data_IF_544849779416
#
_entry.id   IF_544849779416
#
_cell.length_a   1.000
_cell.length_b   1.000
_cell.length_c   1.000
_cell.angle_alpha   90.00
_cell.angle_beta   90.00
_cell.angle_gamma   90.00
#
_symmetry.space_group_name_H-M   'P 1'
#
loop_
_entity.id
_entity.type
_entity.pdbx_description
1 polymer ?
#
# COMPACT_ATOMS: atom_id res chain seq x y z
N UNK A 1 13.90 1.77 15.65
CA UNK A 1 12.73 3.11 15.05
C UNK A 1 11.94 3.26 16.15
N UNK A 2 11.54 4.84 15.84
CA UNK A 2 10.50 5.37 16.66
C UNK A 2 8.91 5.07 15.85
N UNK A 3 7.83 5.24 16.61
CA UNK A 3 6.61 5.07 15.84
C UNK A 3 6.47 6.06 14.59
N UNK A 4 6.86 7.26 14.98
CA UNK A 4 6.86 8.17 13.80
C UNK A 4 7.52 7.86 12.36
N UNK A 5 9.31 7.22 12.78
CA UNK A 5 10.12 7.39 11.85
C UNK A 5 8.96 5.87 11.10
N UNK A 6 8.92 4.52 11.90
CA UNK A 6 7.99 4.00 11.08
C UNK A 6 6.57 4.65 10.65
N UNK A 7 6.38 5.03 11.06
CA UNK A 7 5.09 5.74 10.15
C UNK A 7 5.33 6.70 9.18
N UNK A 8 6.51 7.81 8.78
CA UNK A 8 7.13 8.36 8.18
C UNK A 8 6.89 7.55 6.85
N UNK A 9 8.06 6.33 7.24
CA UNK A 9 8.24 5.43 5.79
C UNK A 9 6.99 5.08 5.39
N UNK A 10 5.87 4.56 5.83
CA UNK A 10 4.41 3.91 5.36
C UNK A 10 4.00 5.13 4.72
N UNK A 11 3.97 6.65 5.23
CA UNK A 11 3.68 7.93 4.55
C UNK A 11 4.10 7.97 3.40
N UNK A 12 5.53 8.00 3.37
CA UNK A 12 6.04 8.00 1.76
C UNK A 12 5.67 6.98 0.91
N UNK A 13 5.15 5.95 1.05
CA UNK A 13 4.91 4.82 0.61
C UNK A 13 3.49 5.30 0.12
N UNK A 14 2.70 5.73 0.86
CA UNK A 14 1.21 6.24 0.32
C UNK A 14 1.57 7.44 -0.23
N UNK A 15 2.10 8.70 -0.65
CA UNK A 15 2.35 9.40 -1.12
C UNK A 15 2.55 9.63 -2.31
N UNK A 16 3.42 8.01 -2.76
CA UNK A 16 4.01 7.70 -4.17
C UNK A 16 2.79 7.94 -5.12
N UNK A 17 1.62 7.12 -4.61
CA UNK A 17 0.25 7.46 -5.06
C UNK A 17 -0.26 8.75 -5.44
N UNK A 18 -0.13 9.66 -4.80
CA UNK A 18 -0.41 10.93 -4.89
C UNK A 18 0.64 11.73 -6.14
N UNK A 19 1.69 11.36 -6.18
CA UNK A 19 2.86 11.88 -6.44
C UNK A 19 2.90 11.20 -7.74
N UNK A 20 2.26 10.12 -8.19
CA UNK A 20 3.24 8.91 -9.13
C UNK A 20 4.41 8.66 -9.59
N UNK A 21 5.45 8.71 -8.18
CA UNK A 21 6.88 8.73 -8.48
C UNK A 21 7.11 8.23 -7.28
N UNK A 22 7.79 6.73 -7.82
CA UNK A 22 8.14 5.83 -7.09
C UNK A 22 9.36 6.15 -6.47
N UNK A 23 10.36 6.63 -7.01
CA UNK A 23 11.63 7.00 -6.83
C UNK A 23 11.76 7.17 -5.36
N UNK A 24 11.08 7.12 -4.35
CA UNK A 24 11.22 7.72 -2.97
C UNK A 24 10.90 6.38 -1.84
N UNK A 25 10.21 5.41 -2.49
CA UNK A 25 9.63 4.31 -1.87
C UNK A 25 11.05 3.59 -1.05
N UNK A 26 10.98 3.17 -0.35
CA UNK A 26 11.94 2.40 0.26
C UNK A 26 11.85 0.93 1.07
N UNK A 27 12.13 0.06 -0.44
CA UNK A 27 11.72 -1.50 0.11
C UNK A 27 12.99 -1.92 -0.27
N UNK A 28 13.05 -3.34 0.80
CA UNK A 28 14.00 -3.86 0.99
C UNK A 28 14.01 -4.47 -0.73
N UNK A 29 15.34 -5.31 -0.32
CA UNK A 29 15.18 -5.74 -2.01
C UNK A 29 14.63 -7.20 -2.05
N UNK A 30 14.42 -7.97 -1.14
CA UNK A 30 13.61 -9.05 -1.12
C UNK A 30 12.39 -8.77 -0.40
N UNK A 31 11.69 -7.52 -0.73
CA UNK A 31 10.19 -6.81 -0.32
C UNK A 31 9.40 -8.00 -1.23
N UNK A 32 8.01 -8.06 -0.42
CA UNK A 32 7.42 -8.86 -0.48
C UNK A 32 6.18 -8.27 -0.61
N UNK A 33 5.21 -8.35 -1.77
CA UNK A 33 3.85 -8.00 -1.48
C UNK A 33 2.71 -9.48 -2.04
N UNK A 34 1.55 -9.34 -1.39
CA UNK A 34 0.62 -10.29 -0.76
C UNK A 34 -0.92 -9.63 -1.26
N UNK A 35 -1.52 -9.86 -2.12
CA UNK A 35 -3.36 -9.16 -1.99
C UNK A 35 -4.21 -10.44 -3.01
N UNK A 36 -5.61 -9.71 -2.42
CA UNK A 36 -6.57 -10.52 -2.44
C UNK A 36 -6.14 -10.94 -4.34
N UNK A 37 -6.28 -11.87 -4.96
CA UNK A 37 -6.97 -12.50 -6.00
C UNK A 37 -5.56 -12.31 -6.79
N UNK A 38 -4.36 -12.24 -6.67
CA UNK A 38 -2.99 -11.99 -7.36
C UNK A 38 -1.87 -12.99 -6.25
N UNK A 39 -0.97 -13.49 -7.22
CA UNK A 39 -0.12 -14.54 -6.71
C UNK A 39 0.89 -13.47 -5.50
N UNK A 40 1.13 -14.39 -4.87
CA UNK A 40 2.44 -13.31 -4.12
C UNK A 40 3.62 -12.74 -4.80
N UNK A 41 3.93 -11.51 -5.01
CA UNK A 41 5.29 -10.84 -5.46
C UNK A 41 6.08 -10.91 -5.16
N UNK A 42 7.79 -11.23 -5.02
CA UNK A 42 8.93 -11.46 -4.80
C UNK A 42 9.90 -10.84 -5.19
N UNK A 43 10.20 -9.72 -4.40
CA UNK A 43 11.36 -9.36 -5.11
C UNK A 43 11.10 -7.62 -5.13
N UNK A 44 12.12 -6.75 -4.78
CA UNK A 44 11.80 -4.79 -4.98
C UNK A 44 11.55 -4.69 -6.99
N UNK A 45 11.98 -5.28 -7.86
CA UNK A 45 11.62 -5.47 -9.00
C UNK A 45 10.26 -5.39 -9.49
N UNK A 46 10.24 -6.41 -9.23
CA UNK A 46 8.67 -7.57 -9.22
C UNK A 46 7.32 -6.33 -8.60
N UNK A 47 7.53 -5.69 -7.13
CA UNK A 47 6.90 -4.92 -6.34
C UNK A 47 6.69 -3.85 -7.11
N UNK A 48 7.78 -3.12 -7.31
CA UNK A 48 8.38 -2.09 -8.30
C UNK A 48 7.05 -1.85 -9.54
N UNK A 49 7.57 -2.89 -10.09
CA UNK A 49 6.57 -3.35 -11.27
C UNK A 49 5.03 -2.92 -11.25
N UNK A 50 4.71 -3.69 -10.21
CA UNK A 50 2.89 -4.02 -9.95
C UNK A 50 2.68 -2.76 -9.65
N UNK A 51 3.34 -1.94 -9.10
CA UNK A 51 2.94 -0.65 -8.14
C UNK A 51 2.80 0.41 -9.49
N UNK A 52 3.70 0.28 -10.43
CA UNK A 52 4.13 0.79 -11.70
C UNK A 52 2.78 0.91 -12.74
N UNK A 53 2.62 -0.39 -12.52
CA UNK A 53 1.17 -0.42 -13.32
C UNK A 53 -0.22 0.21 -12.74
N UNK A 54 -0.70 0.02 -11.73
CA UNK A 54 -1.94 0.43 -10.92
C UNK A 54 -1.60 2.09 -10.81
N UNK A 55 -0.42 2.75 -10.72
CA UNK A 55 -0.79 3.99 -10.39
C UNK A 55 -1.70 5.12 -10.86
N UNK A 56 -1.44 4.88 -12.57
CA UNK A 56 -2.19 5.34 -13.42
C UNK A 56 -3.56 5.33 -13.52
N UNK A 57 -4.67 4.34 -12.73
CA UNK A 57 -6.05 3.93 -12.40
C UNK A 57 -5.89 4.75 -10.59
N UNK A 58 -4.85 4.90 -10.04
CA UNK A 58 -5.49 5.77 -8.82
C UNK A 58 -5.38 7.11 -9.08
N UNK A 59 -6.97 7.79 -8.18
CA UNK A 59 -6.98 9.04 -8.17
C UNK A 59 -6.55 9.80 -7.28
N UNK A 60 -6.94 9.18 -6.09
CA UNK A 60 -6.84 9.57 -4.78
C UNK A 60 -6.66 8.43 -3.38
N UNK A 61 -6.30 9.34 -2.57
CA UNK A 61 -5.82 8.71 -0.89
C UNK A 61 -6.63 9.63 -0.42
N UNK A 62 -7.38 8.56 0.79
CA UNK A 62 -7.62 8.83 1.95
C UNK A 62 -7.35 8.76 3.10
N UNK A 63 -6.00 9.04 4.04
CA UNK A 63 -5.80 7.99 5.34
C UNK A 63 -6.77 7.93 6.06
N UNK A 64 -6.95 6.88 6.40
CA UNK A 64 -7.99 6.89 7.87
C UNK A 64 -7.35 7.09 8.78
N UNK A 65 -6.72 5.62 9.27
CA UNK A 65 -5.44 5.52 10.27
C UNK A 65 -4.46 4.64 10.73
N UNK A 66 -3.43 4.98 11.07
CA UNK A 66 -2.20 4.10 11.06
C UNK A 66 -2.53 3.38 12.69
N UNK A 67 -2.08 1.96 12.56
CA UNK A 67 -1.72 1.20 14.04
C UNK A 67 -0.42 0.79 14.00
N UNK A 68 0.54 0.84 14.95
CA UNK A 68 1.79 0.67 15.19
C UNK A 68 1.85 -0.79 16.02
N UNK A 69 2.19 -1.97 15.94
CA UNK A 69 2.57 -2.44 16.84
C UNK A 69 4.40 -3.36 16.63
N UNK A 70 5.17 -3.04 17.34
CA UNK A 70 6.42 -3.42 16.91
C UNK A 70 7.20 -3.29 15.42
N UNK A 71 7.65 -3.73 14.62
CA UNK A 71 8.25 -3.25 13.44
C UNK A 71 6.78 -3.61 12.22
N UNK A 72 5.32 -3.15 13.00
CA UNK A 72 4.38 -3.23 11.79
C UNK A 72 3.55 -2.09 12.37
N UNK A 73 3.31 -2.16 11.09
CA UNK A 73 2.18 -0.33 10.84
C UNK A 73 1.38 -1.24 9.47
N UNK A 74 -0.72 -1.49 10.88
CA UNK A 74 -1.48 -1.74 10.10
C UNK A 74 -1.89 -0.10 9.48
N UNK A 75 -1.92 0.10 8.29
CA UNK A 75 -2.79 1.39 7.74
C UNK A 75 -3.43 0.73 6.93
N UNK A 76 -5.03 2.28 7.11
CA UNK A 76 -6.34 1.76 6.74
C UNK A 76 -6.77 3.19 5.92
N UNK A 77 -6.85 3.21 4.73
CA UNK A 77 -6.89 4.43 3.70
C UNK A 77 -8.26 3.70 2.74
N UNK A 78 -8.94 4.77 2.24
CA UNK A 78 -9.76 4.62 0.70
C UNK A 78 -8.63 4.83 -0.33
N UNK A 79 -8.73 4.12 -1.40
CA UNK A 79 -7.94 3.84 -2.39
C UNK A 79 -9.32 4.78 -3.19
N UNK A 80 -9.21 6.02 -3.83
CA UNK A 80 -10.20 6.41 -5.06
C UNK A 80 -9.37 5.87 -6.40
N UNK A 81 -9.96 5.21 -6.93
CA UNK A 81 -9.79 4.81 -8.20
C UNK A 81 -10.65 4.94 -9.53
N UNK A 82 -10.07 5.09 -10.76
CA UNK A 82 -10.84 5.08 -11.81
C UNK A 82 -12.00 4.00 -12.25
N UNK A 83 -12.39 2.93 -11.10
CA UNK A 83 -13.43 2.01 -11.71
C UNK A 83 -14.39 2.10 -9.79
N UNK A 84 -13.66 2.60 -9.02
CA UNK A 84 -14.67 3.26 -8.09
C UNK A 84 -13.80 3.52 -6.55
N UNK A 85 -13.82 3.14 -5.18
CA UNK A 85 -13.42 3.32 -4.04
C UNK A 85 -13.47 2.18 -3.21
N UNK A 86 -11.81 1.94 -3.08
CA UNK A 86 -11.33 0.29 -2.45
C UNK A 86 -11.11 0.80 -1.01
N UNK A 87 -11.62 0.32 -0.09
CA UNK A 87 -11.22 0.14 1.38
C UNK A 87 -10.19 -0.65 1.32
N UNK A 88 -8.86 0.08 1.65
CA UNK A 88 -7.94 -0.68 2.12
C UNK A 88 -7.03 -0.80 3.74
N UNK A 89 -6.66 -2.11 4.04
CA UNK A 89 -6.11 -2.16 5.15
C UNK A 89 -4.94 -2.99 4.19
N UNK A 90 -3.48 -2.65 4.94
CA UNK A 90 -2.47 -2.81 4.28
C UNK A 90 -1.58 -2.76 5.53
N UNK A 91 -1.04 -4.42 6.11
CA UNK A 91 -0.10 -4.88 7.00
C UNK A 91 1.38 -4.22 6.34
N UNK A 92 1.72 -3.54 7.07
CA UNK A 92 3.53 -3.25 6.41
C UNK A 92 4.42 -3.80 7.21
N UNK A 93 5.12 -4.77 7.18
CA UNK A 93 6.37 -4.93 7.79
C UNK A 93 7.85 -4.04 7.27
N UNK A 94 8.14 -3.49 8.49
CA UNK A 94 9.40 -2.69 8.37
C UNK A 94 10.64 -3.14 9.59
N UNK A 95 11.70 -3.09 8.38
CA UNK A 95 12.90 -3.02 9.33
C UNK A 95 14.19 -2.24 8.52
N UNK A 96 14.86 -2.09 9.30
CA UNK A 96 15.91 -1.05 9.24
C UNK A 96 15.54 0.14 8.13
N UNK A 97 14.19 0.93 8.65
CA UNK A 97 14.18 1.78 7.76
C UNK A 97 13.08 1.35 6.27
N UNK A 98 13.36 -0.09 6.19
CA UNK A 98 12.53 -0.18 4.72
C UNK A 98 11.56 -1.16 4.84
N UNK A 99 10.29 -1.07 3.86
CA UNK A 99 9.69 -2.14 3.60
C UNK A 99 9.96 -3.57 2.84
N UNK A 100 9.62 -4.36 3.95
CA UNK A 100 10.11 -5.95 4.11
C UNK A 100 9.21 -6.57 3.40
N UNK A 101 7.76 -6.58 3.84
CA UNK A 101 6.44 -6.87 3.20
C UNK A 101 5.10 -5.96 3.47
N UNK A 102 4.20 -6.47 2.38
CA UNK A 102 2.79 -5.56 2.16
C UNK A 102 2.20 -6.53 2.18
N UNK A 103 1.34 -7.27 3.28
CA UNK A 103 0.03 -7.61 3.07
C UNK A 103 -1.36 -6.52 2.67
N UNK A 104 -1.84 -7.16 1.81
CA UNK A 104 -2.95 -5.73 1.44
C UNK A 104 -4.38 -6.81 1.54
N UNK A 105 -5.41 -5.77 2.35
CA UNK A 105 -6.97 -6.29 2.37
C UNK A 105 -7.64 -5.48 2.02
N UNK A 106 -8.68 -5.40 1.18
CA UNK A 106 -9.20 -4.89 0.70
C UNK A 106 -10.73 -5.08 0.26
N UNK A 107 -11.97 -4.39 0.13
CA UNK A 107 -12.86 -4.26 -0.69
C UNK A 107 -13.64 -3.30 -1.53
N UNK A 108 -13.58 -3.35 -2.54
CA UNK A 108 -14.28 -2.46 -3.48
C UNK A 108 -15.96 -2.46 -3.38
N UNK A 109 -16.07 -1.02 -3.05
CA UNK A 109 -17.15 -0.56 -2.86
C UNK A 109 -17.95 0.03 -4.50
N UNK A 110 -18.92 -0.83 -5.27
CA UNK A 110 -19.51 -0.79 -6.56
C UNK A 110 -20.54 0.20 -6.25
N UNK A 111 -21.02 0.64 -7.68
CA UNK A 111 -22.23 1.11 -8.01
C UNK A 111 -23.49 0.43 -7.49
N UNK A 112 -24.56 1.46 -7.46
CA UNK A 112 -25.54 0.46 -6.65
C UNK A 112 -26.21 -0.81 -7.62
N UNK A 113 -26.08 -0.80 -8.76
CA UNK A 113 -26.54 -1.68 -9.32
C UNK A 113 -25.38 -3.04 -9.32
N UNK A 114 -24.75 -2.88 -9.07
CA UNK A 114 -23.90 -4.14 -8.77
C UNK A 114 -23.39 -4.31 -7.52
N UNK A 115 -24.81 -4.29 -6.31
CA UNK A 115 -24.79 -5.19 -5.29
C UNK A 115 -25.63 -5.49 -4.97
N UNK A 116 -25.41 -6.44 -4.13
CA UNK A 116 -26.57 -7.51 -3.48
C UNK A 116 -26.91 -7.05 -2.03
#
# INVERSE_FOLDING_TARGET
MSREQKVAVVEAYLDCFATKDLSKMSFAEDVTFEGPRMPKLAGRAAVLGFLAHILPMVRGIQLKQHIVEGDYVATVFDMETVNGVDHVFDRIHIVDGQIKSIDAFYYSEQTAEGQI
#
